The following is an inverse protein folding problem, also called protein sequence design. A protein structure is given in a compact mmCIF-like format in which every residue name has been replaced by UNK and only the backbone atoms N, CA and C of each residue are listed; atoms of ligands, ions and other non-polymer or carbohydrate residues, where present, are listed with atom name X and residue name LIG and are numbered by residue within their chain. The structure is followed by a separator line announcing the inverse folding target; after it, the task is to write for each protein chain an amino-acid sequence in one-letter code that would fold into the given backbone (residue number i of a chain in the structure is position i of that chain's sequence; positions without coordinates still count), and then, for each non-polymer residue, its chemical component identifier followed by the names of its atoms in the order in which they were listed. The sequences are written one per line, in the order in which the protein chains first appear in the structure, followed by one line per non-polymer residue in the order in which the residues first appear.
data_IF_728677317861
#
_entry.id   IF_728677317861
#
_cell.length_a   1.000
_cell.length_b   1.000
_cell.length_c   1.000
_cell.angle_alpha   90.00
_cell.angle_beta   90.00
_cell.angle_gamma   90.00
#
_symmetry.space_group_name_H-M   'P 1'
#
loop_
_entity.id
_entity.type
_entity.pdbx_description
1 polymer ?
#
# COMPACT_ATOMS: atom_id res chain seq x y z
N UNK A 1 -7.06 -26.38 -23.39
CA UNK A 1 -7.97 -26.33 -22.56
C UNK A 1 -7.80 -26.91 -21.20
N UNK A 2 -7.92 -27.11 -19.86
CA UNK A 2 -7.42 -27.86 -18.97
C UNK A 2 -8.58 -29.24 -18.67
N UNK A 3 -7.88 -30.37 -19.38
CA UNK A 3 -8.83 -31.34 -19.75
C UNK A 3 -8.89 -32.48 -18.41
N UNK A 4 -7.78 -32.62 -17.48
CA UNK A 4 -7.80 -32.94 -16.31
C UNK A 4 -8.80 -32.92 -15.37
N UNK A 5 -9.37 -33.30 -14.22
CA UNK A 5 -10.36 -32.60 -13.45
C UNK A 5 -9.43 -31.85 -12.54
N UNK A 6 -8.53 -32.50 -11.89
CA UNK A 6 -7.32 -31.72 -10.99
C UNK A 6 -6.84 -30.59 -11.78
N UNK A 7 -6.91 -30.30 -13.13
CA UNK A 7 -6.20 -29.16 -13.63
C UNK A 7 -7.24 -28.24 -13.56
N UNK A 8 -8.66 -28.51 -13.63
CA UNK A 8 -9.91 -27.74 -14.27
C UNK A 8 -10.03 -26.70 -12.63
N UNK A 9 -10.08 -27.64 -11.67
CA UNK A 9 -9.76 -27.17 -10.34
C UNK A 9 -8.90 -26.47 -9.58
N UNK A 10 -8.03 -26.65 -10.50
CA UNK A 10 -6.83 -25.59 -10.26
C UNK A 10 -6.84 -23.81 -11.04
N UNK A 11 -7.15 -24.18 -11.82
CA UNK A 11 -7.49 -23.03 -12.92
C UNK A 11 -8.85 -22.18 -11.96
N UNK A 12 -9.74 -22.71 -11.63
CA UNK A 12 -10.29 -21.76 -10.92
C UNK A 12 -10.77 -21.68 -9.24
N UNK A 13 -9.49 -22.39 -8.93
CA UNK A 13 -9.01 -21.62 -7.25
C UNK A 13 -7.98 -20.52 -7.82
N UNK A 14 -7.06 -21.06 -9.05
CA UNK A 14 -6.11 -19.74 -9.30
C UNK A 14 -6.78 -18.66 -9.30
N UNK A 15 -8.03 -18.58 -10.44
CA UNK A 15 -8.59 -17.44 -10.64
C UNK A 15 -9.61 -16.31 -9.23
N UNK A 16 -10.06 -17.30 -8.51
CA UNK A 16 -10.40 -17.19 -7.05
C UNK A 16 -9.41 -16.05 -6.22
N UNK A 17 -8.29 -16.84 -6.19
CA UNK A 17 -7.11 -16.23 -5.28
C UNK A 17 -6.66 -15.01 -6.20
N UNK A 18 -6.61 -15.16 -7.40
CA UNK A 18 -5.99 -14.22 -8.14
C UNK A 18 -7.00 -12.60 -8.20
N UNK A 19 -8.40 -12.80 -7.85
CA UNK A 19 -9.32 -11.92 -7.72
C UNK A 19 -9.10 -10.92 -6.11
N UNK A 20 -8.95 -12.24 -5.38
CA UNK A 20 -8.83 -11.79 -3.93
C UNK A 20 -7.69 -10.86 -4.24
N UNK A 21 -6.53 -11.42 -4.32
CA UNK A 21 -4.85 -11.33 -4.44
C UNK A 21 -4.85 -9.48 -4.93
N UNK A 22 -5.73 -9.53 -6.10
CA UNK A 22 -6.10 -8.23 -7.20
C UNK A 22 -6.49 -6.94 -6.28
N UNK A 23 -7.85 -7.08 -5.41
CA UNK A 23 -7.74 -6.15 -4.40
C UNK A 23 -7.15 -5.75 -3.41
N UNK A 24 -6.70 -6.87 -2.73
CA UNK A 24 -5.80 -6.19 -2.03
C UNK A 24 -4.56 -5.39 -2.62
N UNK A 25 -3.85 -5.75 -4.25
CA UNK A 25 -2.75 -4.98 -4.34
C UNK A 25 -3.15 -3.52 -5.01
N UNK A 26 -4.53 -3.73 -5.53
CA UNK A 26 -5.20 -2.39 -5.71
C UNK A 26 -4.99 -1.39 -4.69
N UNK A 27 -5.88 -1.70 -3.48
CA UNK A 27 -6.09 -0.75 -2.54
C UNK A 27 -4.80 -0.15 -1.85
N UNK A 28 -3.55 -1.62 -1.85
CA UNK A 28 -2.40 -0.44 -1.41
C UNK A 28 -1.68 0.03 -2.37
N UNK A 29 -1.91 0.57 -3.19
CA UNK A 29 -1.44 1.05 -4.74
C UNK A 29 -2.30 2.47 -4.41
N UNK A 30 -3.27 2.37 -4.24
CA UNK A 30 -4.15 3.41 -4.06
C UNK A 30 -4.07 4.03 -2.90
N UNK A 31 -4.06 3.77 -2.12
CA UNK A 31 -3.57 3.98 -0.86
C UNK A 31 -2.58 4.93 -0.62
N UNK A 32 -0.87 3.90 -0.81
CA UNK A 32 0.18 4.60 -1.16
C UNK A 32 -0.09 6.06 -2.19
N UNK A 33 -0.62 6.28 -3.43
CA UNK A 33 -0.63 7.22 -4.17
C UNK A 33 -1.54 8.43 -3.51
N UNK A 34 -2.29 8.28 -2.86
CA UNK A 34 -2.99 9.14 -2.03
C UNK A 34 -2.00 9.88 -0.84
N UNK A 35 -0.81 8.84 -0.48
CA UNK A 35 -0.32 9.44 0.48
C UNK A 35 0.65 10.38 0.14
N UNK A 36 1.25 9.71 -1.49
CA UNK A 36 2.20 10.64 -2.16
C UNK A 36 1.82 12.08 -2.98
N UNK A 37 0.37 11.80 -3.11
CA UNK A 37 0.16 13.34 -3.24
C UNK A 37 -0.03 13.91 -1.86
N UNK A 38 -0.47 13.39 -0.96
CA UNK A 38 -0.97 14.40 -0.11
C UNK A 38 0.74 15.08 0.75
N UNK A 39 1.59 14.51 0.80
CA UNK A 39 3.24 14.43 1.00
C UNK A 39 3.75 15.88 0.15
N UNK A 40 2.88 15.60 -1.85
CA UNK A 40 3.23 16.49 -2.74
C UNK A 40 3.10 17.61 -2.34
N UNK A 41 1.79 17.49 -1.63
CA UNK A 41 0.69 18.64 -1.48
C UNK A 41 1.45 19.77 0.19
N UNK A 42 1.72 18.81 0.76
CA UNK A 42 2.68 19.46 2.08
C UNK A 42 3.80 19.95 1.81
N UNK A 43 4.70 19.66 0.54
CA UNK A 43 6.03 20.13 0.13
C UNK A 43 5.44 21.41 -0.34
N UNK A 44 4.76 21.55 -0.84
CA UNK A 44 4.47 23.25 -2.02
C UNK A 44 3.55 23.75 -0.94
N UNK A 45 3.00 23.53 0.17
CA UNK A 45 2.37 24.54 0.83
C UNK A 45 2.33 23.81 2.28
N UNK A 46 3.28 24.10 3.24
CA UNK A 46 3.39 23.83 4.02
C UNK A 46 2.57 24.14 5.15
N UNK A 47 1.49 23.30 5.77
CA UNK A 47 0.58 23.64 6.47
C UNK A 47 -0.28 22.25 6.97
N UNK A 48 -0.75 22.93 8.50
CA UNK A 48 -1.08 21.97 9.52
C UNK A 48 -2.03 21.22 9.02
N UNK A 49 -2.77 21.16 7.76
CA UNK A 49 -4.01 20.53 7.46
C UNK A 49 -3.13 19.58 6.68
N UNK A 50 -2.31 20.04 5.66
CA UNK A 50 -1.85 18.87 4.58
C UNK A 50 -0.91 18.01 5.66
N UNK A 51 0.03 18.19 6.36
CA UNK A 51 -0.01 17.34 7.80
C UNK A 51 -0.27 16.42 8.12
N UNK A 52 -1.74 16.96 8.58
CA UNK A 52 -2.87 16.04 9.24
C UNK A 52 -3.26 14.94 7.94
N UNK A 53 -3.37 15.73 6.65
CA UNK A 53 -3.80 15.17 5.70
C UNK A 53 -2.72 13.80 5.15
N UNK A 54 -1.69 13.99 5.29
CA UNK A 54 -0.36 13.17 4.53
C UNK A 54 -0.59 11.99 5.98
N UNK A 55 -0.55 12.23 7.37
CA UNK A 55 -0.76 11.50 8.43
C UNK A 55 -1.55 10.29 8.75
N UNK A 56 -3.38 10.78 7.84
CA UNK A 56 -4.58 10.45 8.01
C UNK A 56 -4.39 8.98 6.76
N UNK A 57 -3.65 9.70 5.73
CA UNK A 57 -3.53 8.67 4.65
C UNK A 57 -2.46 7.83 4.68
N UNK A 58 -0.90 8.17 5.73
CA UNK A 58 0.03 7.09 6.01
C UNK A 58 -0.66 6.22 6.96
N UNK A 59 -1.83 6.29 7.77
CA UNK A 59 -2.31 5.10 9.01
C UNK A 59 -3.46 4.24 7.98
N UNK A 60 -4.00 4.80 7.09
CA UNK A 60 -4.60 4.20 6.43
C UNK A 60 -3.58 2.82 5.28
N UNK A 61 -3.00 3.50 4.41
CA UNK A 61 -1.69 2.97 3.64
C UNK A 61 -1.31 1.82 4.93
N UNK A 62 -0.95 1.82 5.72
CA UNK A 62 0.12 0.78 6.86
C UNK A 62 -1.13 -0.05 7.58
N UNK A 63 -2.37 0.42 7.99
CA UNK A 63 -3.76 -0.48 8.22
C UNK A 63 -3.89 -1.65 6.95
N UNK A 64 -3.62 -0.86 5.78
CA UNK A 64 -3.76 -1.95 4.46
C UNK A 64 -2.90 -2.74 4.02
N UNK A 65 -1.57 -2.31 4.64
CA UNK A 65 -0.36 -3.47 4.16
C UNK A 65 -0.39 -4.39 4.96
N UNK A 66 -0.43 -4.24 6.65
CA UNK A 66 -0.75 -5.17 7.67
C UNK A 66 -1.86 -6.35 7.61
N UNK A 67 -2.94 -5.55 6.88
CA UNK A 67 -3.74 -6.43 6.60
C UNK A 67 -3.40 -7.30 5.56
N UNK A 68 -2.82 -7.04 3.97
CA UNK A 68 -2.37 -7.29 2.99
C UNK A 68 -1.77 -8.92 3.38
N UNK A 69 -0.53 -8.12 4.40
CA UNK A 69 0.49 -9.03 5.08
C UNK A 69 -0.57 -10.36 5.74
N UNK A 70 -1.04 -10.12 6.44
CA UNK A 70 -1.67 -11.17 7.49
C UNK A 70 -2.82 -11.78 6.47
N UNK A 71 -3.32 -11.55 5.70
CA UNK A 71 -3.88 -12.22 4.36
C UNK A 71 -3.25 -13.24 3.43
N UNK A 72 -1.69 -13.10 3.32
CA UNK A 72 -1.07 -14.02 3.29
C UNK A 72 -0.58 -13.21 1.40
N UNK A 73 -1.14 -11.75 1.03
CA UNK A 73 -1.11 -11.35 -0.48
C UNK A 73 0.14 -10.68 -0.48
N UNK A 74 0.78 -10.22 0.71
CA UNK A 74 2.09 -9.74 0.43
C UNK A 74 2.68 -10.29 1.62
N UNK A 75 4.54 -10.72 1.09
CA UNK A 75 5.46 -11.65 2.21
C UNK A 75 5.55 -9.95 3.39
N UNK A 76 5.76 -10.55 4.28
CA UNK A 76 6.23 -9.87 5.69
C UNK A 76 7.30 -8.95 4.66
N UNK A 77 8.24 -9.44 4.54
CA UNK A 77 9.23 -8.34 3.83
C UNK A 77 9.29 -7.34 3.03
N UNK A 78 8.64 -7.46 1.87
CA UNK A 78 7.61 -6.94 1.10
C UNK A 78 7.02 -5.69 1.97
N UNK A 79 5.67 -5.95 2.93
CA UNK A 79 5.34 -5.16 3.71
C UNK A 79 6.12 -4.15 4.39
N UNK A 80 7.61 -4.78 5.44
CA UNK A 80 8.07 -4.39 5.93
C UNK A 80 8.99 -2.59 4.95
N UNK A 81 9.33 -3.47 3.82
CA UNK A 81 9.96 -2.62 2.03
C UNK A 81 9.20 -1.14 2.09
N UNK A 82 7.57 -1.28 2.17
CA UNK A 82 6.69 -0.36 1.84
C UNK A 82 6.34 0.59 2.76
N UNK A 83 6.10 0.10 4.56
CA UNK A 83 6.02 0.85 5.17
C UNK A 83 7.45 1.91 5.58
N UNK A 84 8.68 1.13 5.08
CA UNK A 84 9.66 1.83 5.29
C UNK A 84 9.69 3.00 4.68
N UNK A 85 9.64 2.56 2.96
CA UNK A 85 9.49 3.89 2.03
C UNK A 85 8.44 5.00 2.06
N UNK A 86 7.32 4.62 2.98
CA UNK A 86 6.18 5.41 2.93
C UNK A 86 6.81 6.33 4.05
N UNK A 87 7.67 5.80 5.35
CA UNK A 87 7.67 6.79 6.43
C UNK A 87 9.13 7.65 5.94
N UNK A 88 10.12 7.02 5.28
CA UNK A 88 11.22 8.43 4.45
C UNK A 88 10.55 9.28 3.85
N UNK A 89 9.65 8.81 3.06
CA UNK A 89 9.00 10.12 2.34
C UNK A 89 8.82 11.22 3.21
N UNK A 90 7.41 11.36 3.97
CA UNK A 90 7.49 12.29 5.05
C UNK A 90 8.72 13.23 5.89
N UNK A 91 9.54 12.24 6.33
CA UNK A 91 10.73 12.52 7.04
C UNK A 91 11.89 13.05 6.41
N UNK A 92 11.86 13.03 5.11
CA UNK A 92 12.51 13.70 4.38
C UNK A 92 12.56 15.04 4.19
N UNK A 93 11.13 15.42 4.24
CA UNK A 93 10.23 16.61 3.55
C UNK A 93 10.45 17.53 5.24
N UNK A 94 10.16 16.99 6.34
CA UNK A 94 9.99 17.39 7.63
C UNK A 94 11.66 17.86 8.06
N UNK A 95 12.85 16.67 7.85
CA UNK A 95 13.92 17.25 7.86
C UNK A 95 14.69 18.29 7.19
N UNK A 96 14.04 18.45 5.91
CA UNK A 96 14.66 19.72 5.13
C UNK A 96 14.06 21.21 5.41
N UNK A 97 13.00 21.18 6.26
CA UNK A 97 11.84 22.00 7.09
C UNK A 97 12.95 22.24 8.39
N UNK A 98 13.65 21.41 9.08
CA UNK A 98 14.46 21.63 9.69
C UNK A 98 15.99 22.18 10.02
N UNK A 99 15.97 21.91 8.56
CA UNK A 99 17.69 22.50 8.18
C UNK A 99 17.73 23.97 8.05
#
# INVERSE_FOLDING_TARGET
MANIKSAIKRVEITERNRLHNKSYKSAVKTLTKKYFDAVAAYSASPSNDALQAAQTSLSAAFSKIDKAVKRGVIHRNNGARKKARLARALNRHLANAAS
#
